data_IF_287269856589
#
_entry.id   IF_287269856589
#
_cell.length_a   1.000
_cell.length_b   1.000
_cell.length_c   1.000
_cell.angle_alpha   90.00
_cell.angle_beta   90.00
_cell.angle_gamma   90.00
#
_symmetry.space_group_name_H-M   'P 1'
#
loop_
_entity.id
_entity.type
_entity.pdbx_description
1 polymer ?
#
# COMPACT_ATOMS: atom_id res chain seq x y z
N UNK A 1 -12.50 -16.75 4.94
CA UNK A 1 -12.20 -15.58 4.59
C UNK A 1 -11.66 -15.46 3.55
N UNK A 2 -11.54 -14.98 2.45
CA UNK A 2 -11.01 -15.26 1.30
C UNK A 2 -9.98 -14.09 0.51
N UNK A 3 -8.75 -14.95 0.50
CA UNK A 3 -7.38 -14.19 -0.07
C UNK A 3 -7.50 -12.94 -1.15
N UNK A 4 -8.77 -13.07 -2.11
CA UNK A 4 -9.69 -12.28 -2.67
C UNK A 4 -9.61 -10.96 -2.60
N UNK A 5 -10.26 -10.59 -1.27
CA UNK A 5 -10.76 -9.51 -0.65
C UNK A 5 -9.26 -8.80 0.25
N UNK A 6 -8.60 -9.06 0.72
CA UNK A 6 -7.30 -8.76 1.20
C UNK A 6 -6.20 -8.28 0.05
N UNK A 7 -6.57 -8.98 -1.09
CA UNK A 7 -5.45 -8.99 -2.58
C UNK A 7 -6.38 -7.54 -3.33
N UNK A 8 -7.33 -7.59 -3.73
CA UNK A 8 -8.11 -6.42 -3.65
C UNK A 8 -8.52 -4.86 -2.91
N UNK A 9 -8.00 -5.02 -1.69
CA UNK A 9 -8.13 -3.73 -1.16
C UNK A 9 -6.58 -3.25 -0.94
N UNK A 10 -5.58 -4.39 -1.26
CA UNK A 10 -4.32 -3.92 -1.57
C UNK A 10 -4.27 -2.85 -3.01
N UNK A 11 -4.16 -3.77 -3.68
CA UNK A 11 -4.26 -2.83 -5.25
C UNK A 11 -5.29 -1.92 -5.39
N UNK A 12 -6.20 -2.00 -4.89
CA UNK A 12 -7.18 -0.36 -5.03
C UNK A 12 -6.46 0.75 -4.26
N UNK A 13 -5.91 0.19 -3.09
CA UNK A 13 -5.13 1.49 -1.67
C UNK A 13 -4.07 1.84 -2.90
N UNK A 14 -3.27 0.84 -3.42
CA UNK A 14 -1.62 1.29 -4.52
C UNK A 14 -2.45 2.06 -5.23
N UNK A 15 -3.79 1.88 -5.88
CA UNK A 15 -3.88 2.47 -7.30
C UNK A 15 -4.18 3.70 -6.90
N UNK A 16 -4.89 4.41 -5.66
CA UNK A 16 -5.12 5.31 -5.37
C UNK A 16 -3.88 6.13 -4.76
N UNK A 17 -2.87 4.95 -3.71
CA UNK A 17 -1.75 5.92 -3.66
C UNK A 17 -1.18 6.93 -4.96
N UNK A 18 -1.34 5.48 -6.17
CA UNK A 18 -0.59 6.47 -7.29
C UNK A 18 -0.78 7.61 -7.81
N UNK A 19 -2.58 7.62 -7.74
CA UNK A 19 -3.54 8.54 -8.18
C UNK A 19 -3.43 10.30 -7.48
N UNK A 20 -3.02 10.03 -5.77
CA UNK A 20 -2.48 11.03 -5.03
C UNK A 20 -0.86 11.20 -5.13
N UNK A 21 -0.24 10.50 -5.57
CA UNK A 21 1.52 10.32 -5.85
C UNK A 21 1.27 11.69 -7.13
N UNK A 22 0.58 11.35 -8.54
CA UNK A 22 0.14 12.17 -9.89
C UNK A 22 -0.30 13.60 -9.05
N UNK A 23 -1.35 13.47 -8.54
CA UNK A 23 -1.87 15.06 -8.05
C UNK A 23 -0.93 15.61 -7.58
N UNK A 24 0.18 14.73 -6.31
CA UNK A 24 1.31 15.46 -5.93
C UNK A 24 2.39 16.53 -6.47
N UNK A 25 2.30 15.58 -7.66
CA UNK A 25 3.55 15.88 -8.68
C UNK A 25 3.05 16.76 -9.59
N UNK A 26 1.74 17.24 -10.15
CA UNK A 26 0.58 17.59 -10.85
C UNK A 26 1.23 19.06 -10.20
N UNK A 27 0.84 19.06 -9.07
CA UNK A 27 0.91 20.45 -8.21
C UNK A 27 2.04 20.75 -7.85
N UNK A 28 2.99 20.25 -7.15
CA UNK A 28 4.48 20.45 -7.18
C UNK A 28 5.12 21.30 -8.23
N UNK A 29 4.63 20.29 -9.69
CA UNK A 29 5.26 20.62 -11.26
C UNK A 29 4.42 22.49 -11.74
N UNK A 30 3.15 22.89 -11.12
CA UNK A 30 2.80 23.95 -11.63
C UNK A 30 2.83 25.04 -10.66
N UNK A 31 2.82 24.64 -9.27
CA UNK A 31 2.66 25.72 -8.06
C UNK A 31 3.63 25.51 -7.23
N UNK A 32 4.47 24.48 -7.55
CA UNK A 32 5.61 24.68 -6.91
C UNK A 32 7.19 24.81 -7.31
N UNK A 33 6.69 25.35 -8.68
CA UNK A 33 8.06 25.46 -10.04
C UNK A 33 7.87 26.91 -9.05
N UNK A 34 6.51 27.31 -9.80
CA UNK A 34 5.83 28.89 -9.98
C UNK A 34 6.80 29.58 -8.34
N UNK A 35 6.91 29.38 -7.50
CA UNK A 35 6.62 29.41 -5.98
C UNK A 35 8.17 29.33 -5.60
N UNK A 36 9.34 28.55 -6.00
CA UNK A 36 10.96 28.23 -6.34
C UNK A 36 11.24 29.82 -7.18
N UNK A 37 10.54 30.17 -8.40
CA UNK A 37 11.11 30.96 -9.69
C UNK A 37 10.76 32.11 -8.53
N UNK A 38 9.71 32.61 -7.25
CA UNK A 38 9.05 33.62 -6.98
C UNK A 38 10.36 33.35 -5.92
N UNK A 39 10.55 32.87 -5.28
CA UNK A 39 11.72 33.12 -4.08
C UNK A 39 13.20 33.34 -4.45
N UNK A 40 13.27 33.19 -5.92
CA UNK A 40 14.44 33.26 -6.49
C UNK A 40 14.70 35.13 -6.99
N UNK A 41 13.72 35.27 -7.30
CA UNK A 41 13.54 36.92 -7.60
C UNK A 41 12.58 37.70 -6.49
N UNK A 42 12.87 38.03 -5.48
CA UNK A 42 12.66 38.69 -4.46
C UNK A 42 11.78 40.27 -4.74
N UNK A 43 12.22 40.49 -5.77
CA UNK A 43 11.32 41.45 -6.16
C UNK A 43 10.04 41.65 -6.84
N UNK A 44 9.65 40.57 -6.91
CA UNK A 44 8.07 40.54 -7.12
C UNK A 44 6.79 40.83 -6.41
N UNK A 45 6.18 41.83 -6.41
CA UNK A 45 4.87 41.84 -5.58
C UNK A 45 3.87 41.12 -4.82
N UNK A 46 4.59 40.12 -3.87
CA UNK A 46 4.25 39.42 -3.00
C UNK A 46 4.53 39.60 -1.59
N UNK A 47 3.84 39.37 -0.89
CA UNK A 47 4.15 39.82 0.97
C UNK A 47 4.15 38.94 1.49
N UNK A 48 5.26 39.05 2.05
CA UNK A 48 5.92 37.90 2.72
C UNK A 48 5.60 36.61 3.00
N UNK A 49 4.25 36.63 3.70
CA UNK A 49 3.23 35.54 4.85
C UNK A 49 3.44 35.17 3.01
N UNK A 50 2.94 35.26 1.91
CA UNK A 50 2.35 34.48 0.56
C UNK A 50 3.45 33.33 0.37
N UNK A 51 4.55 33.69 0.17
CA UNK A 51 6.09 33.02 -0.35
C UNK A 51 6.14 32.31 0.96
N UNK A 52 6.12 32.55 2.09
CA UNK A 52 6.18 31.57 3.33
C UNK A 52 5.18 30.14 2.48
N UNK A 53 4.20 30.58 2.82
CA UNK A 53 2.90 29.68 2.34
C UNK A 53 2.81 28.76 1.59
N UNK A 54 3.00 29.84 0.50
CA UNK A 54 3.60 28.85 -0.62
C UNK A 54 4.66 27.88 -0.50
N UNK A 55 5.81 28.40 -0.07
CA UNK A 55 6.99 27.27 0.19
C UNK A 55 6.72 26.30 1.22
N UNK A 56 5.86 26.31 2.22
CA UNK A 56 5.18 25.27 3.32
C UNK A 56 4.34 24.24 2.34
N UNK A 57 3.58 24.73 1.19
CA UNK A 57 2.62 24.01 0.76
C UNK A 57 3.24 23.34 0.01
N UNK A 58 4.62 23.53 -1.10
CA UNK A 58 5.42 23.22 -1.88
C UNK A 58 6.29 22.15 -1.24
N UNK A 59 7.12 22.12 -0.42
CA UNK A 59 7.82 21.10 0.47
C UNK A 59 6.35 19.92 0.96
N UNK A 60 5.43 20.15 1.33
CA UNK A 60 4.50 19.51 2.06
C UNK A 60 3.79 18.97 0.85
N UNK A 61 3.83 19.41 -0.05
CA UNK A 61 3.37 18.63 -1.71
C UNK A 61 4.14 17.42 -2.22
N UNK A 62 5.73 17.80 -1.93
CA UNK A 62 6.75 17.02 -2.07
C UNK A 62 6.84 15.34 -1.41
N UNK A 63 6.90 15.25 -0.08
CA UNK A 63 6.93 15.32 0.88
C UNK A 63 5.89 14.27 0.68
N UNK A 64 4.68 14.69 0.59
CA UNK A 64 3.01 13.69 0.39
C UNK A 64 3.29 12.95 -1.43
N UNK A 65 4.06 13.51 -1.91
CA UNK A 65 4.47 12.61 -3.46
C UNK A 65 5.21 11.70 -2.98
N UNK A 66 6.15 11.40 -2.23
CA UNK A 66 7.25 10.76 -1.80
C UNK A 66 6.83 9.37 -0.87
N UNK A 67 5.83 9.64 -0.21
CA UNK A 67 4.80 9.09 0.90
C UNK A 67 4.28 8.35 -0.03
N UNK A 68 2.92 9.29 -0.71
CA UNK A 68 2.48 8.00 -1.47
C UNK A 68 2.81 7.32 -2.96
N UNK A 69 4.48 7.62 -3.20
CA UNK A 69 5.02 6.55 -4.27
C UNK A 69 5.76 5.60 -3.42
N UNK A 70 6.08 5.65 -2.47
CA UNK A 70 6.29 4.52 -1.23
C UNK A 70 5.20 3.77 -0.99
N UNK A 71 4.28 4.06 -0.55
CA UNK A 71 2.88 3.63 0.08
C UNK A 71 2.25 2.58 -1.08
N UNK A 72 2.44 2.76 -2.57
CA UNK A 72 2.05 2.47 -3.92
C UNK A 72 2.78 1.56 -3.92
N UNK A 73 4.27 1.48 -4.04
CA UNK A 73 4.95 0.31 -4.24
C UNK A 73 4.85 -0.90 -3.18
N UNK A 74 4.78 -0.50 -2.04
CA UNK A 74 4.38 -1.63 -0.90
C UNK A 74 3.04 -2.14 -1.02
N UNK A 75 2.08 -1.25 -1.79
CA UNK A 75 0.31 -1.87 -2.11
C UNK A 75 0.64 -2.81 -2.74
N UNK A 76 1.61 -2.93 -4.04
CA UNK A 76 1.67 -3.37 -4.86
C UNK A 76 2.64 -4.91 -4.88
N UNK A 77 3.34 -4.78 -4.64
CA UNK A 77 4.64 -5.68 -4.02
C UNK A 77 3.66 -6.89 -2.91
N UNK A 78 2.86 -6.00 -2.04
CA UNK A 78 2.08 -6.99 -0.84
C UNK A 78 0.99 -7.32 -1.35
N UNK A 79 0.28 -6.74 -2.34
CA UNK A 79 -0.47 -7.66 -2.85
C UNK A 79 -0.30 -9.03 -3.78
N UNK A 80 0.87 -8.76 -4.57
CA UNK A 80 1.30 -10.24 -5.06
C UNK A 80 1.58 -11.30 -4.06
N UNK A 81 2.23 -10.91 -2.99
CA UNK A 81 2.94 -11.56 -2.25
C UNK A 81 1.60 -12.28 -0.93
N UNK A 82 0.55 -11.62 -1.05
CA UNK A 82 -0.79 -12.10 -0.13
C UNK A 82 -1.15 -13.16 -1.05
N UNK A 83 -1.46 -12.67 -2.31
CA UNK A 83 -2.15 -13.95 -3.14
C UNK A 83 -0.89 -15.02 -3.28
N UNK A 84 -0.05 -14.55 -3.06
CA UNK A 84 0.90 -16.20 -3.42
C UNK A 84 1.22 -17.26 -2.07
N UNK A 85 0.78 -16.67 -0.91
CA UNK A 85 0.26 -17.19 0.25
C UNK A 85 1.58 -17.19 1.02
N UNK A 86 2.86 -17.54 1.05
CA UNK A 86 3.68 -17.98 1.76
C UNK A 86 3.69 -17.45 3.34
N UNK A 87 4.48 -18.04 4.32
CA UNK A 87 4.78 -17.39 5.21
C UNK A 87 5.16 -15.95 5.46
N UNK A 88 5.73 -15.31 4.66
CA UNK A 88 6.00 -14.20 5.00
C UNK A 88 4.61 -12.85 4.91
N UNK A 89 3.20 -13.40 4.66
CA UNK A 89 2.41 -12.29 4.55
C UNK A 89 2.17 -11.78 5.75
N UNK A 90 2.41 -12.26 7.02
CA UNK A 90 2.26 -11.63 8.51
C UNK A 90 3.09 -10.65 8.43
N UNK A 91 4.53 -10.66 8.35
CA UNK A 91 5.20 -9.64 8.28
C UNK A 91 4.95 -8.37 7.50
N UNK A 92 4.36 -8.55 5.99
CA UNK A 92 3.62 -7.83 5.13
C UNK A 92 2.22 -7.23 5.68
N UNK A 93 1.71 -7.77 6.93
CA UNK A 93 0.40 -7.46 6.90
C UNK A 93 0.87 -6.50 8.14
N UNK A 94 2.33 -6.74 8.73
CA UNK A 94 2.39 -5.43 9.63
C UNK A 94 2.91 -4.38 8.85
N UNK A 95 3.87 -4.47 7.99
CA UNK A 95 3.84 -3.13 7.02
C UNK A 95 2.71 -2.54 6.35
N UNK A 96 1.40 -3.39 6.47
CA UNK A 96 0.81 -2.22 5.79
C UNK A 96 -0.76 -2.39 6.93
N UNK A 97 0.06 -2.31 8.12
CA UNK A 97 -0.88 -1.59 9.20
C UNK A 97 0.22 -0.27 9.74
N UNK A 98 1.03 -0.58 9.68
CA UNK A 98 2.34 1.08 9.99
C UNK A 98 1.89 1.93 8.88
N UNK A 99 1.73 1.45 7.55
CA UNK A 99 1.99 2.33 6.52
C UNK A 99 0.58 3.10 6.04
N UNK A 100 -0.34 2.18 6.26
CA UNK A 100 -1.89 2.64 6.52
C UNK A 100 -1.96 3.67 7.86
N UNK A 101 -1.08 3.04 9.27
CA UNK A 101 -1.54 3.87 10.08
C UNK A 101 -0.83 5.03 10.12
N UNK A 102 -0.01 5.26 10.41
CA UNK A 102 0.96 6.74 9.45
C UNK A 102 -0.02 7.65 7.84
N UNK A 103 -0.53 6.86 7.41
CA UNK A 103 -1.67 7.36 6.26
C UNK A 103 -3.19 7.48 6.61
N UNK A 104 -3.46 7.42 8.20
CA UNK A 104 -4.62 6.96 8.28
C UNK A 104 -5.73 8.40 8.00
N UNK A 105 -5.37 9.45 7.46
CA UNK A 105 -5.92 10.98 7.31
C UNK A 105 -6.47 10.47 5.65
N UNK A 106 -5.78 9.52 5.19
CA UNK A 106 -6.24 9.46 3.51
C UNK A 106 -6.85 7.82 3.09
N UNK A 107 -8.11 8.27 2.18
CA UNK A 107 -8.43 6.86 1.77
C UNK A 107 -7.84 5.49 1.60
N UNK A 108 -6.50 5.51 0.45
CA UNK A 108 -5.86 4.71 0.90
C UNK A 108 -4.82 4.39 1.42
N UNK A 109 -5.02 4.91 2.89
CA UNK A 109 -4.27 4.88 4.08
C UNK A 109 -5.20 3.77 4.75
N UNK A 110 -6.39 4.36 4.87
CA UNK A 110 -7.38 3.18 5.67
C UNK A 110 -7.48 1.54 4.79
N UNK A 111 -7.47 2.12 3.17
CA UNK A 111 -7.54 1.17 3.02
C UNK A 111 -6.16 0.02 3.06
N UNK A 112 -4.87 0.29 3.32
CA UNK A 112 -4.31 -0.78 3.78
C UNK A 112 -3.97 -0.87 5.16
N UNK A 113 -4.71 -0.28 5.92
CA UNK A 113 -4.93 -0.65 7.58
C UNK A 113 -5.65 -1.77 7.79
N UNK A 114 -6.88 -1.40 6.54
CA UNK A 114 -7.72 -2.98 6.94
C UNK A 114 -7.14 -3.86 6.37
N UNK A 115 -6.65 -4.33 4.82
CA UNK A 115 -5.30 -5.07 4.68
C UNK A 115 -4.94 -5.59 5.21
N UNK A 116 -4.20 -4.76 6.36
CA UNK A 116 -3.38 -5.25 7.00
C UNK A 116 -3.62 -5.91 8.17
N UNK A 117 -4.78 -5.84 8.58
CA UNK A 117 -5.50 -5.62 10.09
C UNK A 117 -6.12 -7.47 9.52
N UNK A 118 -6.81 -7.53 8.37
CA UNK A 118 -7.57 -8.77 7.69
C UNK A 118 -6.20 -9.64 7.43
N UNK A 119 -5.34 -9.14 6.44
CA UNK A 119 -3.46 -10.46 6.80
C UNK A 119 -3.57 -11.03 8.04
N UNK A 120 -2.97 -9.91 9.11
CA UNK A 120 -3.18 -10.81 10.86
C UNK A 120 -3.80 -11.76 11.29
N UNK A 121 -5.18 -10.92 11.25
CA UNK A 121 -6.39 -12.04 12.10
C UNK A 121 -6.46 -13.28 11.22
N UNK A 122 -5.97 -13.48 10.64
CA UNK A 122 -5.94 -14.49 9.83
C UNK A 122 -5.30 -15.67 10.51
N UNK A 123 -6.11 -16.49 11.24
CA UNK A 123 -5.53 -17.83 11.87
C UNK A 123 -5.10 -19.09 10.47
N UNK A 124 -3.67 -19.05 10.74
CA UNK A 124 -2.85 -19.98 9.48
C UNK A 124 -3.88 -21.29 9.98
N UNK A 125 -4.87 -21.46 9.19
CA UNK A 125 -4.96 -22.76 8.89
C UNK A 125 -3.95 -23.86 8.43
N UNK A 126 -3.17 -24.33 9.28
CA UNK A 126 -2.49 -24.99 8.99
C UNK A 126 -2.84 -26.04 8.21
N UNK A 127 -2.72 -26.30 6.84
CA UNK A 127 -2.62 -27.41 5.92
C UNK A 127 -1.71 -28.43 6.07
N UNK A 128 -1.96 -29.01 7.41
CA UNK A 128 -1.61 -30.39 7.40
C UNK A 128 -1.12 -31.08 5.83
N UNK A 129 -0.03 -31.19 5.71
CA UNK A 129 0.86 -31.57 4.86
C UNK A 129 -0.07 -32.38 3.83
N UNK A 130 -0.08 -32.48 2.20
CA UNK A 130 -1.09 -32.83 1.30
C UNK A 130 0.86 -33.46 1.19
N UNK A 131 1.11 -34.85 1.84
CA UNK A 131 2.37 -35.59 1.68
C UNK A 131 2.21 -36.68 1.73
N UNK A 132 1.36 -37.31 3.00
CA UNK A 132 1.39 -38.33 3.41
C UNK A 132 -0.29 -39.32 3.65
N UNK A 133 -1.01 -38.87 2.33
CA UNK A 133 -2.20 -39.44 1.81
C UNK A 133 -2.48 -39.79 0.43
N UNK A 134 -1.02 -40.14 0.04
CA UNK A 134 -1.19 -40.35 -1.44
C UNK A 134 0.21 -41.88 -1.61
N UNK A 135 -0.02 -42.21 0.32
CA UNK A 135 0.13 -43.93 -0.22
C UNK A 135 -0.49 -45.16 0.49
N UNK A 136 -1.73 -45.22 0.18
CA UNK A 136 -2.71 -46.12 0.67
C UNK A 136 -4.41 -46.06 0.65
N UNK A 137 -3.87 -46.13 -0.99
CA UNK A 137 -5.59 -45.81 -1.73
C UNK A 137 -4.83 -46.44 -3.33
N UNK A 138 -4.03 -47.28 -3.61
CA UNK A 138 -4.44 -48.62 -4.53
C UNK A 138 -3.64 -50.13 -4.33
N UNK A 139 -4.27 -50.71 -3.54
CA UNK A 139 -4.00 -52.29 -4.24
C UNK A 139 -5.38 -52.72 -3.28
N UNK A 140 -6.36 -53.39 -4.27
CA UNK A 140 -7.04 -54.60 -4.27
C UNK A 140 -8.44 -54.48 -3.38
N UNK A 141 -9.32 -54.39 -3.34
CA UNK A 141 -10.11 -55.36 -4.52
C UNK A 141 -10.75 -56.74 -3.88
N UNK A 142 -12.11 -56.54 -3.53
CA UNK A 142 -13.30 -57.26 -3.53
C UNK A 142 -12.99 -58.66 -3.80
N UNK A 143 -13.22 -59.65 -2.64
CA UNK A 143 -12.91 -60.96 -2.41
C UNK A 143 -14.10 -61.30 -1.21
N UNK A 144 -15.22 -61.87 -1.31
CA UNK A 144 -15.82 -62.85 -0.33
C UNK A 144 -15.14 -63.98 -0.58
N UNK A 145 -15.24 -64.52 0.42
CA UNK A 145 -15.58 -65.96 1.02
C UNK A 145 -15.48 -66.10 2.82
#
# INVERSE_FOLDING_TARGET
MNRQTEFTLLIVGASLSILTFLGAVFYTAIFGFSALVVFDDASYYTTSEDLIVAGIMTFGSIIAAIFALVSAIFGFVGAFKVNGGGPKVKTIAVCFIVLGGLQVFTIHGILFLIAGILAVNKKEYKTVSKEYETISTEDEGTKWE
#
